data_IF_423813003091
#
_entry.id   IF_423813003091
#
_cell.length_a   1.000
_cell.length_b   1.000
_cell.length_c   1.000
_cell.angle_alpha   90.00
_cell.angle_beta   90.00
_cell.angle_gamma   90.00
#
_symmetry.space_group_name_H-M   'P 1'
#
loop_
_entity.id
_entity.type
_entity.pdbx_description
1 polymer ?
#
# COMPACT_ATOMS: atom_id res chain seq x y z
N UNK A 1 46.53 -33.10 -54.30
CA UNK A 1 46.14 -33.63 -53.43
C UNK A 1 46.03 -34.18 -51.86
N UNK A 2 46.87 -33.47 -51.34
CA UNK A 2 47.40 -33.18 -49.81
C UNK A 2 46.70 -31.87 -49.22
N UNK A 3 46.89 -30.90 -49.95
CA UNK A 3 46.31 -29.35 -49.70
C UNK A 3 44.79 -29.99 -49.48
N UNK A 4 44.05 -30.03 -50.41
CA UNK A 4 42.70 -30.62 -50.34
C UNK A 4 42.35 -31.06 -49.39
N UNK A 5 42.79 -32.21 -49.05
CA UNK A 5 42.48 -33.41 -47.40
C UNK A 5 42.41 -32.26 -45.77
N UNK A 6 43.42 -31.36 -46.35
CA UNK A 6 44.04 -30.34 -45.14
C UNK A 6 42.95 -29.62 -44.77
N UNK A 7 42.36 -28.69 -45.51
CA UNK A 7 41.48 -27.86 -46.08
C UNK A 7 39.99 -28.71 -45.61
N UNK A 8 39.89 -29.81 -46.41
CA UNK A 8 38.40 -30.52 -45.61
C UNK A 8 38.77 -31.08 -44.48
N UNK A 9 39.67 -30.96 -43.71
CA UNK A 9 39.62 -31.49 -42.49
C UNK A 9 39.77 -30.33 -41.84
N UNK A 10 40.13 -29.41 -41.58
CA UNK A 10 40.36 -27.56 -40.86
C UNK A 10 38.68 -27.70 -40.73
N UNK A 11 37.86 -27.53 -42.29
CA UNK A 11 36.91 -27.16 -42.36
C UNK A 11 35.68 -28.21 -41.38
N UNK A 12 36.01 -29.33 -41.53
CA UNK A 12 34.80 -30.01 -40.99
C UNK A 12 35.18 -29.63 -39.12
N UNK A 13 36.30 -29.34 -38.89
CA UNK A 13 36.96 -29.59 -37.39
C UNK A 13 36.10 -27.91 -36.97
N UNK A 14 36.31 -27.20 -37.60
CA UNK A 14 35.46 -25.70 -37.82
C UNK A 14 33.85 -26.22 -37.25
N UNK A 15 33.27 -26.64 -38.66
CA UNK A 15 32.39 -26.95 -38.70
C UNK A 15 31.76 -27.87 -37.35
N UNK A 16 32.47 -28.63 -36.79
CA UNK A 16 31.82 -29.83 -36.15
C UNK A 16 32.03 -28.14 -34.61
N UNK A 17 33.05 -27.44 -34.02
CA UNK A 17 33.22 -26.66 -33.22
C UNK A 17 31.94 -25.37 -33.17
N UNK A 18 31.59 -24.90 -34.54
CA UNK A 18 30.15 -24.04 -34.17
C UNK A 18 29.10 -25.08 -33.87
N UNK A 19 28.79 -26.44 -34.14
CA UNK A 19 27.34 -27.42 -33.96
C UNK A 19 27.67 -27.44 -32.28
N UNK A 20 28.80 -27.84 -31.87
CA UNK A 20 29.11 -27.94 -30.40
C UNK A 20 28.54 -26.74 -29.64
N UNK A 21 29.05 -25.19 -30.09
CA UNK A 21 28.31 -24.40 -29.48
C UNK A 21 27.19 -23.88 -29.08
N UNK A 22 26.39 -24.69 -30.32
CA UNK A 22 25.26 -24.21 -30.99
C UNK A 22 24.17 -24.96 -30.05
N UNK A 23 24.65 -26.59 -29.95
CA UNK A 23 24.20 -27.44 -29.16
C UNK A 23 24.05 -26.85 -27.55
N UNK A 24 25.66 -26.40 -27.20
CA UNK A 24 25.39 -26.07 -25.70
C UNK A 24 24.62 -24.99 -25.13
N UNK A 25 24.16 -23.97 -26.67
CA UNK A 25 23.71 -22.81 -26.20
C UNK A 25 21.90 -23.22 -26.24
N UNK A 26 21.39 -24.29 -27.14
CA UNK A 26 20.21 -24.76 -26.75
C UNK A 26 20.25 -25.83 -25.04
N UNK A 27 21.02 -26.37 -25.16
CA UNK A 27 21.06 -27.24 -23.93
C UNK A 27 20.96 -26.34 -22.63
N UNK A 28 21.74 -24.82 -22.65
CA UNK A 28 21.40 -24.16 -21.92
C UNK A 28 20.17 -23.00 -21.82
N UNK A 29 19.76 -22.85 -22.71
CA UNK A 29 18.34 -22.55 -23.00
C UNK A 29 16.91 -23.32 -22.57
N UNK A 30 17.36 -25.03 -22.93
CA UNK A 30 16.20 -25.73 -22.16
C UNK A 30 16.65 -26.17 -20.52
N UNK A 31 17.77 -25.91 -19.85
CA UNK A 31 18.17 -25.98 -18.68
C UNK A 31 17.85 -24.52 -17.86
N UNK A 32 17.48 -23.04 -18.48
CA UNK A 32 17.46 -22.09 -18.12
C UNK A 32 15.21 -21.52 -18.02
N UNK A 33 15.17 -22.57 -18.98
CA UNK A 33 13.75 -22.35 -19.85
C UNK A 33 13.99 -20.79 -20.40
N UNK A 34 15.05 -20.32 -20.70
CA UNK A 34 14.87 -18.49 -21.32
C UNK A 34 15.70 -18.56 -22.21
N UNK A 35 15.29 -18.18 -24.01
CA UNK A 35 15.57 -17.61 -24.78
C UNK A 35 17.10 -17.10 -24.59
N UNK A 36 16.72 -16.08 -24.01
CA UNK A 36 18.13 -15.25 -23.34
C UNK A 36 18.54 -15.18 -22.22
N UNK A 37 19.80 -15.80 -22.24
CA UNK A 37 20.50 -15.91 -20.77
C UNK A 37 21.87 -14.82 -20.95
N UNK A 38 22.38 -14.06 -21.61
CA UNK A 38 22.97 -13.39 -21.60
C UNK A 38 22.50 -12.08 -22.38
N UNK A 39 23.00 -11.38 -22.36
CA UNK A 39 22.90 -9.55 -23.08
C UNK A 39 22.81 -9.56 -24.96
N UNK A 40 24.35 -10.50 -25.00
CA UNK A 40 24.58 -10.67 -26.63
C UNK A 40 23.87 -11.31 -26.89
N UNK A 41 23.38 -12.19 -26.58
CA UNK A 41 22.16 -13.53 -27.47
C UNK A 41 20.88 -12.47 -28.03
N UNK A 42 20.21 -11.44 -27.14
CA UNK A 42 19.63 -10.56 -28.52
C UNK A 42 19.49 -9.07 -27.37
N UNK A 43 20.56 -8.48 -27.50
CA UNK A 43 20.61 -6.94 -27.03
C UNK A 43 19.22 -6.14 -26.82
N UNK A 44 18.53 -6.44 -27.74
CA UNK A 44 17.36 -5.27 -28.39
C UNK A 44 16.01 -6.02 -27.40
N UNK A 45 15.82 -6.94 -27.11
CA UNK A 45 15.09 -7.94 -25.89
C UNK A 45 15.58 -7.59 -24.74
N UNK A 46 16.63 -8.06 -24.76
CA UNK A 46 17.64 -7.27 -22.99
C UNK A 46 17.40 -6.57 -22.60
N UNK A 47 17.16 -5.19 -23.50
CA UNK A 47 17.42 -3.84 -22.59
C UNK A 47 15.99 -3.92 -22.29
N UNK A 48 14.84 -4.25 -23.28
CA UNK A 48 13.68 -4.28 -23.05
C UNK A 48 13.14 -5.04 -21.52
N UNK A 49 13.75 -6.19 -21.20
CA UNK A 49 13.56 -6.94 -20.53
C UNK A 49 13.68 -5.95 -19.11
N UNK A 50 15.04 -5.66 -19.19
CA UNK A 50 15.78 -4.94 -18.24
C UNK A 50 14.76 -3.64 -17.64
N UNK A 51 14.19 -3.44 -19.17
CA UNK A 51 13.40 -1.96 -18.45
C UNK A 51 11.68 -2.67 -18.12
N UNK A 52 11.11 -3.64 -18.23
CA UNK A 52 10.34 -3.95 -17.74
C UNK A 52 10.61 -4.74 -16.13
N UNK A 53 11.57 -5.26 -15.91
CA UNK A 53 11.93 -5.78 -14.91
C UNK A 53 12.14 -4.37 -14.08
N UNK A 54 12.53 -3.13 -14.15
CA UNK A 54 12.08 -2.03 -13.27
C UNK A 54 10.58 -1.47 -12.93
N UNK A 55 10.49 -1.50 -14.13
CA UNK A 55 8.70 -1.07 -14.12
C UNK A 55 8.17 -1.94 -13.12
N UNK A 56 8.16 -3.14 -13.31
CA UNK A 56 7.96 -4.54 -12.49
C UNK A 56 8.01 -4.05 -10.71
N UNK A 57 9.48 -3.85 -10.37
CA UNK A 57 9.88 -3.62 -9.42
C UNK A 57 9.30 -2.26 -8.81
N UNK A 58 8.89 -1.20 -9.37
CA UNK A 58 8.16 -0.26 -9.05
C UNK A 58 6.33 -0.67 -8.76
N UNK A 59 6.10 -1.09 -9.52
CA UNK A 59 4.44 -1.59 -9.59
C UNK A 59 4.48 -2.23 -7.95
N UNK A 60 5.32 -3.08 -7.91
CA UNK A 60 5.77 -4.17 -6.96
C UNK A 60 5.56 -3.33 -5.45
N UNK A 61 6.32 -2.21 -5.45
CA UNK A 61 6.68 -1.29 -4.86
C UNK A 61 5.73 -0.42 -4.02
N UNK A 62 4.61 0.07 -5.47
CA UNK A 62 3.24 0.58 -5.16
C UNK A 62 1.86 -0.25 -4.30
N UNK A 63 1.99 -1.42 -5.21
CA UNK A 63 1.28 -2.25 -4.21
C UNK A 63 1.34 -2.14 -2.90
N UNK A 64 2.56 -2.81 -2.49
CA UNK A 64 3.05 -2.90 -1.13
C UNK A 64 2.34 -1.61 -0.03
N UNK A 65 2.81 -0.29 -0.87
CA UNK A 65 2.21 1.24 -0.11
C UNK A 65 0.94 1.05 0.06
N UNK A 66 -0.36 0.43 -1.43
CA UNK A 66 -1.46 0.95 -1.35
C UNK A 66 -1.75 -0.18 -0.13
N UNK A 67 -1.14 -1.43 0.08
CA UNK A 67 -1.96 -1.95 0.64
C UNK A 67 -1.87 -1.91 1.74
N UNK A 68 -0.12 -1.42 2.48
CA UNK A 68 0.00 -0.34 4.00
C UNK A 68 -0.99 0.52 4.20
N UNK A 69 -1.05 1.53 3.56
CA UNK A 69 -2.05 2.25 3.29
C UNK A 69 -3.62 2.15 3.41
N UNK A 70 -4.02 1.59 2.52
CA UNK A 70 -5.59 0.95 2.68
C UNK A 70 -5.86 0.46 4.12
N UNK A 71 -4.80 -0.53 5.03
CA UNK A 71 -4.93 -0.40 5.97
C UNK A 71 -5.21 0.16 6.61
N UNK A 72 -4.28 1.14 7.02
CA UNK A 72 -4.08 2.33 7.98
C UNK A 72 -5.31 2.92 7.76
N UNK A 73 -5.75 3.38 6.85
CA UNK A 73 -6.81 4.50 6.61
C UNK A 73 -8.17 3.12 7.06
N UNK A 74 -8.37 2.19 6.50
CA UNK A 74 -9.29 1.14 7.30
C UNK A 74 -9.70 1.31 8.95
N UNK A 75 -8.10 1.19 9.44
CA UNK A 75 -8.36 1.77 11.46
C UNK A 75 -8.85 2.82 11.11
N UNK A 76 -8.40 4.02 10.49
CA UNK A 76 -8.44 5.27 10.74
C UNK A 76 -10.43 5.53 10.79
N UNK A 77 -10.84 4.85 9.84
CA UNK A 77 -12.12 4.88 9.44
C UNK A 77 -13.09 4.28 10.54
N UNK A 78 -12.62 2.94 11.18
CA UNK A 78 -13.08 2.71 12.18
C UNK A 78 -13.38 3.34 13.10
N UNK A 79 -12.42 3.57 13.31
CA UNK A 79 -12.00 4.84 14.97
C UNK A 79 -13.13 6.34 14.60
N UNK A 80 -13.11 6.79 13.17
CA UNK A 80 -13.97 7.88 13.25
C UNK A 80 -15.21 7.58 13.27
N UNK A 81 -15.80 6.38 12.39
CA UNK A 81 -17.14 5.54 12.55
C UNK A 81 -17.48 5.29 14.02
N UNK A 82 -16.84 5.08 15.27
CA UNK A 82 -16.40 5.31 16.49
C UNK A 82 -17.07 6.56 17.31
N UNK A 83 -16.18 7.50 16.90
CA UNK A 83 -16.62 8.98 17.17
C UNK A 83 -17.88 9.15 16.66
N UNK A 84 -18.10 9.15 15.30
CA UNK A 84 -19.64 9.69 14.71
C UNK A 84 -20.96 8.92 15.86
N UNK A 85 -20.76 7.23 16.09
CA UNK A 85 -21.45 6.73 16.85
C UNK A 85 -21.96 7.59 18.15
N UNK A 86 -20.39 7.97 19.06
CA UNK A 86 -20.24 8.35 20.17
C UNK A 86 -21.31 9.89 20.09
N UNK A 87 -20.74 10.63 19.14
CA UNK A 87 -21.41 11.84 19.23
C UNK A 87 -23.14 12.03 18.44
N UNK A 88 -23.12 10.68 17.92
CA UNK A 88 -24.92 10.41 18.01
C UNK A 88 -25.71 10.30 19.34
N UNK A 89 -24.84 9.34 20.00
CA UNK A 89 -25.52 9.03 21.11
C UNK A 89 -25.39 10.07 22.19
N UNK A 90 -24.34 11.19 22.31
CA UNK A 90 -23.97 12.35 22.95
C UNK A 90 -25.26 13.06 22.64
N UNK A 91 -25.56 13.68 21.63
CA UNK A 91 -26.71 14.46 20.71
C UNK A 91 -28.07 13.85 21.24
N UNK A 92 -28.40 12.48 21.31
CA UNK A 92 -29.55 11.85 22.24
C UNK A 92 -29.78 12.23 23.56
N UNK A 93 -28.68 12.19 24.33
CA UNK A 93 -28.42 12.44 25.31
C UNK A 93 -28.83 13.40 25.72
N UNK A 94 -28.21 14.61 25.14
CA UNK A 94 -28.35 16.07 24.97
C UNK A 94 -30.13 16.67 24.83
N UNK A 95 -30.51 16.17 24.17
CA UNK A 95 -31.72 15.92 23.31
C UNK A 95 -32.98 15.36 24.62
N UNK A 96 -32.46 15.04 25.57
CA UNK A 96 -32.96 14.37 26.30
C UNK A 96 -32.88 15.20 27.43
N UNK A 97 -31.76 15.61 28.02
CA UNK A 97 -31.49 16.47 29.13
C UNK A 97 -32.09 17.70 28.41
N UNK A 98 -32.49 18.34 27.49
CA UNK A 98 -32.90 19.81 27.09
C UNK A 98 -34.54 19.53 27.05
N UNK A 99 -35.12 18.25 26.76
CA UNK A 99 -36.02 18.49 26.83
C UNK A 99 -37.82 18.22 28.23
N UNK A 100 -36.69 18.13 29.11
CA UNK A 100 -37.11 17.93 30.38
C UNK A 100 -37.81 18.64 31.17
N UNK A 101 -38.90 18.51 32.10
CA UNK A 101 -38.89 18.82 33.56
C UNK A 101 -38.02 18.04 34.71
N UNK A 102 -36.96 17.83 34.22
CA UNK A 102 -36.49 17.19 34.50
C UNK A 102 -35.90 18.00 36.28
N UNK A 103 -35.91 17.17 37.45
CA UNK A 103 -35.09 17.91 38.47
C UNK A 103 -33.42 18.02 38.45
N UNK A 104 -32.96 18.63 39.60
CA UNK A 104 -31.43 19.04 39.54
C UNK A 104 -30.60 17.58 39.67
N UNK A 105 -31.45 16.75 40.49
CA UNK A 105 -30.96 15.09 40.93
C UNK A 105 -30.89 14.32 39.84
N UNK A 106 -31.38 14.57 38.42
CA UNK A 106 -32.20 14.28 37.62
C UNK A 106 -30.85 14.76 36.19
N UNK A 107 -30.79 16.12 36.56
CA UNK A 107 -29.17 16.53 35.25
C UNK A 107 -28.50 16.34 36.02
N UNK A 108 -27.95 16.16 37.56
CA UNK A 108 -26.64 15.34 37.66
C UNK A 108 -26.84 14.18 37.34
N UNK A 109 -27.33 13.36 37.17
CA UNK A 109 -27.16 11.78 36.74
C UNK A 109 -26.95 12.15 35.14
N UNK A 110 -27.57 12.73 34.01
CA UNK A 110 -26.96 13.11 33.11
C UNK A 110 -25.92 13.82 32.53
N UNK A 111 -25.38 14.94 33.86
CA UNK A 111 -23.99 15.69 33.79
C UNK A 111 -23.12 14.39 33.79
N UNK A 112 -22.83 13.36 34.72
CA UNK A 112 -22.18 12.17 34.73
C UNK A 112 -21.98 11.47 33.70
N UNK A 113 -23.17 11.00 32.95
CA UNK A 113 -23.43 10.11 31.72
C UNK A 113 -22.68 10.88 30.37
N UNK A 114 -22.73 12.64 30.42
CA UNK A 114 -22.28 13.63 29.36
C UNK A 114 -20.66 13.36 29.88
N UNK A 115 -20.13 13.52 31.16
CA UNK A 115 -18.89 13.34 31.46
C UNK A 115 -18.17 12.15 31.22
N UNK A 116 -18.58 10.63 30.83
CA UNK A 116 -18.20 9.62 30.81
C UNK A 116 -18.19 9.44 29.26
N UNK A 117 -19.47 9.79 28.32
CA UNK A 117 -19.17 9.82 26.96
C UNK A 117 -18.03 11.56 26.28
N UNK A 118 -17.63 11.78 27.23
CA UNK A 118 -16.32 12.61 26.79
C UNK A 118 -15.07 12.14 26.99
N UNK A 119 -14.81 11.50 28.11
CA UNK A 119 -13.81 10.60 28.05
C UNK A 119 -13.63 9.22 27.10
N UNK A 120 -14.70 9.00 26.57
CA UNK A 120 -14.84 7.81 25.56
C UNK A 120 -14.14 8.50 24.36
N UNK A 121 -14.47 10.07 24.07
CA UNK A 121 -14.52 10.52 22.86
C UNK A 121 -13.04 10.73 23.05
N UNK A 122 -12.18 11.60 24.43
CA UNK A 122 -11.17 11.74 24.09
C UNK A 122 -10.29 10.19 23.93
N UNK A 123 -10.31 9.30 24.59
CA UNK A 123 -9.88 8.31 23.84
C UNK A 123 -9.88 7.64 23.07
N UNK A 124 -11.54 7.85 22.28
CA UNK A 124 -11.17 7.06 20.62
C UNK A 124 -10.20 8.59 19.97
N UNK A 125 -10.06 9.64 19.95
CA UNK A 125 -9.49 10.96 19.37
C UNK A 125 -7.51 10.47 19.72
N UNK A 126 -7.50 10.15 20.62
CA UNK A 126 -6.39 9.27 21.73
C UNK A 126 -5.81 8.10 21.13
N UNK A 127 -6.54 7.49 20.08
CA UNK A 127 -6.53 5.79 19.47
C UNK A 127 -4.90 5.95 19.14
N UNK A 128 -4.16 4.64 19.10
CA UNK A 128 -2.81 4.54 18.67
C UNK A 128 -3.35 3.29 17.89
N UNK A 129 -2.43 3.07 16.78
CA UNK A 129 -2.23 1.76 15.89
C UNK A 129 -1.57 0.51 15.90
N UNK A 130 -1.52 -0.25 15.89
CA UNK A 130 -0.59 -1.83 16.53
C UNK A 130 0.63 -1.56 17.01
N UNK A 131 1.69 0.03 15.93
CA UNK A 131 2.73 0.47 16.85
C UNK A 131 2.98 1.06 17.59
N UNK A 132 1.90 1.23 18.34
CA UNK A 132 1.14 2.58 19.70
C UNK A 132 1.62 3.51 18.60
N UNK A 133 1.78 4.12 17.88
CA UNK A 133 1.87 5.84 17.62
C UNK A 133 0.51 6.05 17.37
N UNK A 134 -0.08 7.29 18.02
CA UNK A 134 -1.36 8.04 17.37
C UNK A 134 -1.48 8.63 16.77
N UNK A 135 -2.82 8.23 16.11
CA UNK A 135 -3.10 7.72 14.58
C UNK A 135 -3.43 9.98 14.09
N UNK A 136 -4.23 10.55 14.73
CA UNK A 136 -4.69 11.42 14.88
C UNK A 136 -4.23 12.93 15.26
N UNK A 137 -2.57 12.56 15.74
CA UNK A 137 -1.70 13.84 15.62
C UNK A 137 -1.00 14.25 14.51
N UNK A 138 -1.45 14.21 13.53
CA UNK A 138 -0.49 14.29 12.43
C UNK A 138 0.99 13.70 12.17
N UNK A 139 1.75 14.33 12.37
CA UNK A 139 3.24 14.20 11.85
C UNK A 139 3.78 14.09 13.36
N UNK A 140 2.98 14.32 14.56
CA UNK A 140 3.66 14.15 15.49
C UNK A 140 3.14 12.81 16.34
N UNK A 141 3.58 11.26 15.64
CA UNK A 141 2.82 9.98 16.08
C UNK A 141 2.95 9.46 17.80
N UNK A 142 4.35 10.55 17.92
CA UNK A 142 4.50 10.09 19.55
C UNK A 142 3.55 10.84 20.68
N UNK A 143 3.50 12.04 19.88
CA UNK A 143 2.33 12.89 21.24
C UNK A 143 1.19 12.54 21.17
N UNK A 144 0.51 12.16 22.16
CA UNK A 144 -0.71 12.32 23.12
C UNK A 144 -1.79 13.19 22.06
N UNK A 145 -2.71 13.18 21.07
CA UNK A 145 -2.78 14.26 20.59
C UNK A 145 -3.86 15.35 21.12
N UNK A 146 -4.60 14.77 22.22
CA UNK A 146 -5.76 15.63 23.32
C UNK A 146 -5.32 14.97 24.83
N UNK A 147 -4.54 15.95 25.34
CA UNK A 147 -4.04 16.11 26.57
C UNK A 147 -5.06 17.13 27.81
N UNK A 148 -5.40 16.73 28.79
CA UNK A 148 -6.14 18.09 29.69
C UNK A 148 -4.91 18.52 30.29
N UNK A 149 -4.86 20.27 30.23
CA UNK A 149 -3.62 21.05 30.85
C UNK A 149 -4.30 21.64 31.99
N UNK A 150 -3.89 21.02 32.88
CA UNK A 150 -4.31 21.62 34.71
C UNK A 150 -3.97 23.27 34.56
N UNK A 151 -3.12 23.66 33.62
CA UNK A 151 -2.62 25.43 34.54
C UNK A 151 -3.55 26.14 33.42
N UNK A 152 -4.17 25.45 32.12
CA UNK A 152 -5.13 26.19 31.59
C UNK A 152 -6.44 25.89 32.29
N UNK A 153 -6.86 24.44 32.47
CA UNK A 153 -8.24 23.99 32.93
C UNK A 153 -9.65 23.60 31.96
N UNK A 154 -8.22 23.32 30.60
CA UNK A 154 -8.98 22.73 29.43
C UNK A 154 -8.29 21.68 28.77
N UNK A 155 -8.56 20.73 27.69
CA UNK A 155 -8.28 20.00 26.59
C UNK A 155 -7.22 21.07 25.74
N UNK A 156 -6.34 20.39 25.69
CA UNK A 156 -5.22 21.27 24.46
C UNK A 156 -4.67 19.95 23.46
N UNK A 157 -4.67 20.07 22.14
CA UNK A 157 -3.89 19.39 21.27
C UNK A 157 -2.48 20.21 20.69
N UNK A 158 -1.96 18.51 21.41
CA UNK A 158 -0.47 18.46 21.31
C UNK A 158 0.37 17.80 19.65
N UNK A 159 -0.76 17.67 18.79
CA UNK A 159 -0.33 17.24 17.51
C UNK A 159 -0.40 18.49 16.68
N UNK A 160 0.23 18.28 15.57
CA UNK A 160 -0.13 19.01 14.37
C UNK A 160 -0.88 19.57 13.20
N UNK A 161 -1.20 19.99 12.03
CA UNK A 161 -2.08 19.52 11.05
C UNK A 161 -1.52 19.10 9.39
N UNK A 162 -0.15 18.94 9.97
CA UNK A 162 0.44 18.63 8.80
C UNK A 162 0.17 17.29 8.24
N UNK A 163 0.53 16.96 7.00
CA UNK A 163 0.07 15.61 6.44
C UNK A 163 1.16 14.83 6.06
N UNK A 164 0.71 13.38 6.05
CA UNK A 164 2.27 12.43 5.58
C UNK A 164 1.49 12.07 4.06
N UNK A 165 2.10 12.29 3.28
CA UNK A 165 2.07 10.93 1.81
C UNK A 165 2.66 10.40 1.65
N UNK A 166 1.97 8.94 0.93
CA UNK A 166 2.57 7.43 0.39
C UNK A 166 2.14 7.92 -0.81
N UNK A 167 3.43 7.84 -2.02
CA UNK A 167 3.93 7.06 -3.29
C UNK A 167 2.92 6.03 -3.62
N UNK A 168 1.96 5.63 -4.47
CA UNK A 168 1.36 5.09 -4.53
C UNK A 168 1.08 4.56 -6.43
N UNK A 169 1.99 5.92 -7.12
CA UNK A 169 1.83 5.48 -8.43
C UNK A 169 2.84 6.64 -8.70
N UNK A 170 3.77 6.21 -10.19
CA UNK A 170 4.35 7.80 -10.79
C UNK A 170 3.81 9.10 -10.23
N UNK A 171 4.26 10.00 -9.57
CA UNK A 171 3.99 10.87 -9.59
C UNK A 171 2.38 11.22 -8.63
N UNK A 172 1.89 10.02 -8.21
CA UNK A 172 0.80 10.07 -7.31
C UNK A 172 0.88 9.92 -6.21
N UNK A 173 0.44 10.58 -4.92
CA UNK A 173 0.66 10.41 -3.48
C UNK A 173 -0.99 10.28 -3.06
N UNK A 174 -1.19 10.11 -2.06
CA UNK A 174 -2.73 9.81 -1.02
C UNK A 174 -1.92 10.01 0.47
N UNK A 175 -3.08 10.71 0.68
CA UNK A 175 -2.46 11.36 2.33
C UNK A 175 -2.92 9.74 3.30
N UNK A 176 -1.76 10.15 3.91
CA UNK A 176 -1.83 8.96 5.11
C UNK A 176 -3.06 8.84 6.29
N UNK A 177 -3.11 10.19 6.65
CA UNK A 177 -3.14 10.50 7.98
C UNK A 177 -4.54 11.66 7.77
N UNK A 178 -5.61 11.38 9.10
CA UNK A 178 -6.77 12.44 9.01
C UNK A 178 -6.43 13.46 9.96
N UNK A 179 -6.76 14.54 10.36
CA UNK A 179 -6.67 15.63 10.94
C UNK A 179 -8.69 15.45 11.98
N UNK A 180 -8.40 14.72 13.11
CA UNK A 180 -10.03 14.54 13.59
C UNK A 180 -10.07 15.91 14.44
N UNK A 181 -8.85 16.90 14.71
CA UNK A 181 -9.27 18.20 15.91
C UNK A 181 -9.77 19.17 14.97
N UNK A 182 -9.90 19.16 13.90
CA UNK A 182 -10.86 20.15 12.83
C UNK A 182 -12.01 20.14 13.18
N UNK A 183 -12.39 18.63 13.66
CA UNK A 183 -13.98 18.23 13.73
C UNK A 183 -14.39 18.89 15.30
N UNK A 184 -13.32 19.15 15.60
CA UNK A 184 -13.87 19.03 17.74
C UNK A 184 -13.33 20.59 18.13
N UNK A 185 -12.71 21.31 16.87
CA UNK A 185 -12.31 22.67 17.34
C UNK A 185 -11.67 24.03 16.58
N UNK A 186 -10.88 24.27 16.33
CA UNK A 186 -10.37 25.27 15.57
C UNK A 186 -8.92 25.54 16.40
N UNK A 187 -7.84 24.71 15.64
CA UNK A 187 -6.49 24.97 15.66
C UNK A 187 -6.04 24.04 17.35
N UNK A 188 -5.52 25.07 17.98
CA UNK A 188 -5.10 24.12 19.61
C UNK A 188 -6.49 24.15 20.16
N UNK A 189 -7.47 24.76 19.81
CA UNK A 189 -8.81 24.92 20.90
C UNK A 189 -9.73 23.97 20.23
N UNK A 190 -10.04 22.83 21.16
CA UNK A 190 -11.03 22.01 21.12
C UNK A 190 -11.96 22.69 21.94
N UNK A 191 -13.00 23.64 21.30
CA UNK A 191 -14.04 24.11 21.80
C UNK A 191 -15.35 23.14 21.56
N UNK A 192 -15.86 21.99 21.66
CA UNK A 192 -16.70 21.28 21.67
C UNK A 192 -16.39 20.92 22.78
N UNK A 193 -15.11 19.94 22.75
CA UNK A 193 -14.80 18.85 24.65
C UNK A 193 -15.13 20.17 25.71
N UNK A 194 -14.22 21.28 25.29
CA UNK A 194 -14.09 22.10 26.70
C UNK A 194 -15.38 22.19 27.36
N UNK A 195 -16.37 22.93 25.99
CA UNK A 195 -17.74 23.01 26.22
C UNK A 195 -18.61 22.12 26.97
N UNK A 196 -18.11 20.75 26.32
CA UNK A 196 -19.30 19.92 27.05
C UNK A 196 -18.31 19.28 28.44
N UNK A 197 -17.58 19.83 29.08
CA UNK A 197 -16.62 19.24 29.97
C UNK A 197 -17.15 20.22 30.86
N UNK A 198 -17.42 21.92 30.49
CA UNK A 198 -17.67 22.57 31.48
C UNK A 198 -19.14 22.60 32.08
N UNK A 199 -20.19 22.08 30.63
CA UNK A 199 -21.32 21.79 30.61
C UNK A 199 -22.10 20.57 31.73
N UNK A 200 -20.91 19.64 31.46
CA UNK A 200 -21.60 18.43 32.59
C UNK A 200 -20.60 18.98 33.97
N UNK A 201 -19.86 19.15 34.25
CA UNK A 201 -19.58 20.02 35.37
C UNK A 201 -20.70 20.77 36.47
N UNK A 202 -21.38 21.28 35.37
CA UNK A 202 -22.25 22.18 35.93
C UNK A 202 -23.81 21.47 36.37
N UNK A 203 -24.01 20.86 35.31
CA UNK A 203 -25.06 19.68 35.45
C UNK A 203 -24.73 18.50 36.78
N UNK A 204 -23.94 18.10 36.93
CA UNK A 204 -23.07 17.34 37.88
C UNK A 204 -23.21 18.03 39.59
N UNK A 205 -23.58 19.66 39.46
CA UNK A 205 -23.70 20.10 40.88
C UNK A 205 -25.61 20.49 40.91
N UNK A 206 -26.12 19.64 41.74
CA UNK A 206 -27.57 19.91 41.80
C UNK A 206 -28.01 21.40 42.71
N UNK A 207 -27.23 22.19 43.26
CA UNK A 207 -27.11 23.29 43.53
C UNK A 207 -27.33 24.33 42.63
N UNK A 208 -27.02 24.52 41.26
CA UNK A 208 -27.09 25.34 40.15
C UNK A 208 -28.24 24.57 39.18
N UNK A 209 -28.86 26.06 39.15
CA UNK A 209 -31.08 25.68 38.84
C UNK A 209 -30.59 25.29 37.37
N UNK A 210 -31.45 24.70 36.99
CA UNK A 210 -31.44 24.20 34.91
C UNK A 210 -31.87 25.43 34.26
N UNK A 211 -32.09 26.65 34.73
CA UNK A 211 -32.22 27.56 33.79
C UNK A 211 -30.98 28.23 33.89
N UNK A 212 -29.56 28.47 34.74
CA UNK A 212 -28.30 28.89 34.50
C UNK A 212 -27.20 28.50 33.39
N UNK A 213 -28.09 27.30 33.21
CA UNK A 213 -27.00 26.33 31.70
C UNK A 213 -27.79 25.68 30.77
N UNK A 214 -29.16 26.69 30.83
CA UNK A 214 -29.71 26.03 28.78
C UNK A 214 -29.67 26.53 28.33
N UNK A 215 -29.00 27.85 27.93
CA UNK A 215 -28.16 27.91 26.87
C UNK A 215 -27.16 27.45 26.28
N UNK A 216 -26.13 27.34 27.29
CA UNK A 216 -25.25 26.46 27.30
C UNK A 216 -25.59 25.15 26.62
N UNK A 217 -26.74 24.19 26.79
CA UNK A 217 -27.21 22.97 26.33
C UNK A 217 -27.33 23.32 25.26
N UNK A 218 -28.50 24.32 24.88
CA UNK A 218 -28.72 24.58 23.41
C UNK A 218 -27.73 24.95 22.28
N UNK A 219 -26.37 25.26 22.93
CA UNK A 219 -25.36 25.79 22.18
C UNK A 219 -24.47 24.31 22.22
N UNK A 220 -24.35 23.33 22.84
CA UNK A 220 -23.45 22.59 23.41
C UNK A 220 -24.38 21.21 22.11
N UNK A 221 -25.65 21.38 21.68
CA UNK A 221 -26.62 20.58 20.82
C UNK A 221 -26.10 20.95 19.80
N UNK A 222 -26.10 22.44 19.20
CA UNK A 222 -25.86 23.14 18.05
C UNK A 222 -23.77 22.57 17.93
N UNK A 223 -23.22 22.71 18.78
CA UNK A 223 -21.79 22.57 18.44
C UNK A 223 -21.67 21.00 18.16
N UNK A 224 -22.73 19.90 19.20
CA UNK A 224 -22.13 18.50 18.47
C UNK A 224 -22.64 17.86 17.32
N UNK A 225 -23.94 18.65 16.79
CA UNK A 225 -24.57 18.41 15.41
C UNK A 225 -23.77 19.02 14.49
N UNK A 226 -22.56 20.12 14.40
CA UNK A 226 -21.95 21.19 13.65
C UNK A 226 -20.29 19.43 13.34
N UNK A 227 -19.87 19.12 15.00
CA UNK A 227 -19.14 18.37 14.98
C UNK A 227 -19.62 17.08 14.40
N UNK A 228 -20.50 16.46 14.40
CA UNK A 228 -21.10 15.06 13.89
C UNK A 228 -21.13 15.08 12.39
N UNK A 229 -21.08 16.69 11.48
CA UNK A 229 -21.51 16.95 10.73
C UNK A 229 -19.76 16.68 9.82
N UNK A 230 -18.53 17.52 10.64
CA UNK A 230 -17.45 17.31 10.17
C UNK A 230 -17.00 15.96 10.47
N UNK A 231 -16.99 15.26 11.38
CA UNK A 231 -16.86 13.86 11.45
C UNK A 231 -17.03 12.83 10.26
N UNK A 232 -18.91 13.16 9.83
CA UNK A 232 -18.96 12.55 8.48
C UNK A 232 -18.29 12.69 7.15
N UNK A 233 -17.98 13.68 7.20
CA UNK A 233 -17.02 14.74 5.93
C UNK A 233 -16.20 13.59 6.21
N UNK A 234 -15.19 13.93 7.02
CA UNK A 234 -13.89 13.26 7.29
C UNK A 234 -14.15 11.67 6.60
N UNK A 235 -14.97 10.67 6.95
CA UNK A 235 -15.41 9.38 7.28
C UNK A 235 -15.50 9.50 4.98
N UNK A 236 -15.97 10.40 4.64
CA UNK A 236 -16.31 10.34 3.60
C UNK A 236 -15.14 10.25 2.45
N UNK A 237 -14.54 11.39 2.80
CA UNK A 237 -12.81 11.85 2.35
C UNK A 237 -11.97 10.33 2.72
N UNK A 238 -12.34 9.30 3.53
CA UNK A 238 -11.87 8.37 3.81
C UNK A 238 -11.75 7.71 2.98
N UNK A 239 -13.15 7.23 2.43
CA UNK A 239 -13.73 6.33 1.76
C UNK A 239 -13.52 6.59 0.62
N UNK A 240 -13.29 8.16 0.41
CA UNK A 240 -12.84 8.67 -0.90
C UNK A 240 -11.24 8.15 -1.60
N UNK A 241 -10.56 8.10 -0.40
CA UNK A 241 -9.37 7.86 -0.74
C UNK A 241 -8.86 6.24 -0.66
N UNK A 242 -9.88 5.45 -0.01
CA UNK A 242 -9.63 4.08 -0.41
C UNK A 242 -10.07 3.36 -1.78
N UNK A 243 -11.29 3.85 -1.74
CA UNK A 243 -11.77 4.00 -3.26
C UNK A 243 -11.15 3.87 -4.15
N UNK A 244 -9.92 5.17 -4.55
CA UNK A 244 -8.46 5.82 -5.03
C UNK A 244 -7.51 4.60 -5.20
N UNK A 245 -6.96 4.50 -3.70
CA UNK A 245 -6.22 3.09 -3.55
C UNK A 245 -6.57 1.79 -4.21
N UNK A 246 -7.96 1.58 -4.62
CA UNK A 246 -8.54 -0.07 -4.88
C UNK A 246 -8.53 0.30 -6.66
N UNK A 247 -8.36 1.75 -6.99
CA UNK A 247 -8.56 1.71 -8.19
C UNK A 247 -7.06 2.08 -8.83
N UNK A 248 -6.09 2.27 -8.03
CA UNK A 248 -4.87 2.06 -8.46
C UNK A 248 -4.09 1.05 -8.38
N UNK A 249 -4.61 0.12 -7.26
CA UNK A 249 -4.29 -1.00 -7.33
C UNK A 249 -4.38 -2.59 -8.06
N UNK A 250 -6.26 -1.78 -8.46
CA UNK A 250 -6.31 -2.76 -10.22
C UNK A 250 -5.64 -2.58 -11.22
N UNK A 251 -5.95 -0.90 -11.16
CA UNK A 251 -4.85 -0.56 -12.53
C UNK A 251 -2.93 -1.33 -12.57
N UNK A 252 -2.24 -1.12 -11.03
CA UNK A 252 -1.26 -1.58 -10.85
C UNK A 252 -1.41 -3.12 -11.42
N UNK A 253 -2.26 -4.00 -11.11
CA UNK A 253 -2.48 -5.52 -11.19
C UNK A 253 -2.22 -5.76 -12.47
N UNK A 254 -3.11 -5.01 -13.31
CA UNK A 254 -3.27 -5.37 -14.82
C UNK A 254 -2.38 -4.82 -15.55
N UNK A 255 -1.38 -4.05 -15.37
CA UNK A 255 -0.18 -3.71 -16.12
C UNK A 255 0.89 -4.66 -15.66
N UNK A 256 0.97 -5.03 -14.64
CA UNK A 256 1.90 -6.09 -13.77
C UNK A 256 2.01 -7.09 -14.64
N UNK A 257 0.09 -7.62 -14.89
CA UNK A 257 0.07 -8.88 -16.05
C UNK A 257 0.35 -8.53 -17.49
N UNK A 258 -0.01 -7.25 -17.89
CA UNK A 258 0.54 -7.13 -19.10
C UNK A 258 2.10 -6.85 -19.80
N UNK A 259 2.78 -6.92 -18.56
CA UNK A 259 4.20 -6.92 -18.42
C UNK A 259 4.73 -8.11 -17.89
N UNK A 260 4.17 -8.74 -17.26
CA UNK A 260 4.63 -10.99 -17.21
C UNK A 260 4.50 -11.52 -18.80
N UNK A 261 3.32 -10.84 -19.25
CA UNK A 261 2.91 -11.60 -20.87
C UNK A 261 3.87 -11.21 -21.53
N UNK A 262 4.09 -9.97 -21.66
CA UNK A 262 5.36 -9.40 -22.67
C UNK A 262 6.92 -9.78 -22.23
N UNK A 263 7.40 -9.83 -21.05
CA UNK A 263 8.47 -10.59 -20.37
C UNK A 263 8.33 -12.23 -20.54
N UNK A 264 7.42 -13.03 -20.72
CA UNK A 264 7.29 -14.16 -21.19
C UNK A 264 7.52 -14.79 -22.70
N UNK A 265 6.79 -13.84 -23.34
CA UNK A 265 7.23 -13.62 -25.52
C UNK A 265 8.27 -13.28 -25.52
N UNK A 266 9.12 -12.74 -24.21
CA UNK A 266 10.29 -11.98 -25.19
C UNK A 266 12.04 -13.18 -24.60
N UNK A 267 11.15 -13.79 -23.37
CA UNK A 267 12.74 -14.44 -22.78
C UNK A 267 11.97 -15.87 -22.76
N UNK A 268 10.99 -16.29 -23.03
CA UNK A 268 10.95 -17.88 -22.87
C UNK A 268 11.16 -18.77 -23.65
N UNK A 269 12.00 -20.11 -23.87
CA UNK A 269 12.15 -20.61 -24.66
C UNK A 269 10.99 -21.61 -25.36
N UNK A 270 11.01 -21.44 -26.67
CA UNK A 270 9.69 -22.39 -27.68
C UNK A 270 10.82 -23.55 -27.08
N UNK A 271 10.08 -25.07 -26.40
CA UNK A 271 10.42 -26.23 -25.96
C UNK A 271 10.29 -26.93 -26.83
N UNK A 272 9.97 -27.16 -28.17
CA UNK A 272 9.28 -27.97 -29.46
C UNK A 272 10.55 -27.32 -30.19
N UNK A 273 10.43 -26.27 -30.45
CA UNK A 273 11.60 -25.85 -31.38
C UNK A 273 12.60 -25.91 -30.95
N UNK A 274 13.22 -25.82 -29.81
CA UNK A 274 14.51 -25.62 -29.16
C UNK A 274 14.94 -27.62 -29.17
N UNK A 275 14.17 -28.01 -28.73
CA UNK A 275 14.37 -29.82 -29.02
C UNK A 275 14.40 -30.41 -30.18
N UNK A 276 14.10 -29.76 -31.01
CA UNK A 276 13.75 -29.97 -32.58
C UNK A 276 15.27 -29.75 -33.00
N UNK A 277 15.61 -28.79 -32.75
CA UNK A 277 16.89 -28.08 -33.20
C UNK A 277 18.21 -28.83 -32.23
N UNK A 278 17.74 -28.89 -30.99
CA UNK A 278 18.82 -29.60 -30.24
C UNK A 278 19.57 -31.21 -31.29
N UNK A 279 18.06 -32.30 -31.64
CA UNK A 279 18.21 -33.22 -31.93
C UNK A 279 19.27 -32.81 -33.42
N UNK A 280 18.73 -32.10 -34.43
CA UNK A 280 19.00 -31.68 -35.45
C UNK A 280 20.75 -31.37 -35.37
N UNK A 281 21.27 -30.33 -34.22
CA UNK A 281 22.71 -30.22 -34.04
C UNK A 281 23.44 -31.70 -33.49
N UNK A 282 22.94 -32.22 -32.95
CA UNK A 282 23.32 -33.66 -32.44
C UNK A 282 23.25 -34.54 -33.13
N UNK A 283 22.92 -34.98 -33.99
CA UNK A 283 22.50 -36.10 -35.11
C UNK A 283 23.47 -35.23 -36.12
N UNK A 284 23.39 -34.17 -36.42
CA UNK A 284 24.70 -33.10 -37.47
C UNK A 284 26.27 -33.66 -36.79
N UNK A 285 26.18 -33.39 -35.57
CA UNK A 285 27.89 -33.60 -34.97
C UNK A 285 28.24 -34.95 -34.69
N UNK A 286 27.41 -35.89 -34.89
CA UNK A 286 27.56 -37.77 -34.94
C UNK A 286 27.46 -37.67 -36.20
N UNK A 287 27.08 -37.08 -37.68
CA UNK A 287 27.51 -37.47 -38.69
C UNK A 287 28.57 -36.97 -39.00
N UNK A 288 29.34 -35.88 -38.44
CA UNK A 288 29.94 -34.92 -39.17
C UNK A 288 31.28 -35.59 -38.83
N UNK A 289 31.51 -36.33 -36.90
CA UNK A 289 32.36 -37.02 -36.73
C UNK A 289 32.43 -38.06 -37.39
N UNK A 290 31.51 -38.89 -37.68
CA UNK A 290 31.71 -39.97 -38.79
C UNK A 290 32.28 -39.92 -39.95
N UNK A 291 31.65 -38.70 -40.57
CA UNK A 291 32.60 -38.16 -42.31
C UNK A 291 34.04 -37.87 -41.59
N UNK A 292 34.42 -37.42 -41.01
CA UNK A 292 35.82 -37.30 -40.44
C UNK A 292 36.68 -38.34 -40.38
N UNK A 293 36.10 -39.15 -39.51
CA UNK A 293 36.72 -40.72 -38.95
C UNK A 293 37.43 -41.19 -40.33
N UNK A 294 36.16 -41.41 -41.37
CA UNK A 294 36.33 -42.16 -42.44
C UNK A 294 37.67 -41.25 -43.28
N UNK A 295 37.50 -39.84 -43.44
CA UNK A 295 38.41 -39.40 -44.24
C UNK A 295 39.69 -39.35 -44.09
N UNK A 296 39.52 -39.72 -42.56
CA UNK A 296 41.08 -39.61 -41.80
C UNK A 296 41.86 -40.73 -42.18
N UNK A 297 40.43 -41.91 -42.01
CA UNK A 297 41.06 -43.44 -42.22
C UNK A 297 41.43 -43.24 -43.69
N UNK A 298 41.21 -43.27 -44.78
CA UNK A 298 41.60 -42.74 -46.41
C UNK A 298 42.63 -41.90 -46.26
N UNK A 299 42.61 -41.03 -45.56
CA UNK A 299 44.25 -40.43 -45.26
C UNK A 299 45.27 -41.33 -45.30
N UNK A 300 45.27 -42.19 -44.31
CA UNK A 300 46.20 -42.72 -43.57
C UNK A 300 46.55 -43.91 -44.70
N UNK A 301 45.88 -44.81 -45.34
CA UNK A 301 45.60 -46.01 -46.00
C UNK A 301 46.36 -45.66 -47.64
N UNK A 302 46.66 -43.91 -47.84
CA UNK A 302 47.29 -43.76 -48.97
C UNK A 302 48.47 -43.09 -48.48
N UNK A 303 49.47 -43.19 -47.35
CA UNK A 303 50.21 -42.63 -46.66
C UNK A 303 51.09 -44.08 -46.93
N UNK A 304 51.00 -45.64 -47.08
CA UNK A 304 51.28 -46.62 -47.17
C UNK A 304 51.35 -47.23 -48.77
#
# INVERSE_FOLDING_TARGET
>A
MRISSLYNSDAMMAQLGVNGTRMSKLMEQMATQKRINVPSDDPVAATRLVQLNREQSAIQQYQSNISRLSGSLASQEAHVTAMSNQLLSLNDKLLGAANGTHSSEDMAGFGNELSSMLDSLVASINAQNESGSYMFSGTKTDAKPVVWDDAQGKYIYQGNDDSRETTVANGVSVTENTNVVQAFGNGNDLEMLNKLKALSEKMQDPSIPVSDYQDEMNEMLKLSSDTQGKVAAMFTDLGGRQNRLTMLGDAHTDVSTANDQVVRDLSDTDWATTSINLQLYSNSVQVTNKAYSMISQLSLFSML
#
